data_IF_012096152438
#
_entry.id   IF_012096152438
#
_cell.length_a   1.000
_cell.length_b   1.000
_cell.length_c   1.000
_cell.angle_alpha   90.00
_cell.angle_beta   90.00
_cell.angle_gamma   90.00
#
_symmetry.space_group_name_H-M   'P 1'
#
loop_
_entity.id
_entity.type
_entity.pdbx_description
1 polymer ?
#
# COMPACT_ATOMS: atom_id res chain seq x y z
N UNK A 1 12.23 -17.35 21.23
CA UNK A 1 11.85 -16.29 21.06
C UNK A 1 12.46 -16.10 19.00
N UNK A 2 12.06 -15.81 18.40
CA UNK A 2 12.44 -15.90 16.70
C UNK A 2 13.12 -14.62 16.68
N UNK A 3 14.15 -14.06 16.56
CA UNK A 3 14.89 -13.00 16.66
C UNK A 3 14.31 -12.72 14.94
N UNK A 4 13.94 -11.53 14.61
CA UNK A 4 13.33 -10.84 13.28
C UNK A 4 14.73 -10.27 12.98
N UNK A 5 14.39 -11.06 11.55
CA UNK A 5 15.98 -10.20 11.11
C UNK A 5 15.93 -8.99 10.51
N UNK A 6 17.06 -8.20 11.01
CA UNK A 6 17.10 -6.79 10.70
C UNK A 6 16.59 -6.33 9.94
N UNK A 7 16.45 -5.29 9.89
CA UNK A 7 15.64 -3.85 8.97
C UNK A 7 16.70 -3.99 7.45
N UNK A 8 18.22 -3.62 7.88
CA UNK A 8 19.32 -3.91 6.84
C UNK A 8 19.18 -4.87 5.72
N UNK A 9 18.73 -6.46 6.55
CA UNK A 9 18.35 -7.40 5.87
C UNK A 9 17.12 -7.56 4.86
N UNK A 10 15.69 -6.86 5.27
CA UNK A 10 15.05 -6.55 4.48
C UNK A 10 14.87 -5.81 3.27
N UNK A 11 15.38 -4.67 3.81
CA UNK A 11 15.78 -3.78 2.46
C UNK A 11 17.26 -4.29 1.37
N UNK A 12 17.49 -4.80 1.40
CA UNK A 12 18.73 -5.55 1.10
C UNK A 12 18.09 -6.55 0.13
N UNK A 13 17.48 -7.85 0.69
CA UNK A 13 16.62 -8.78 -0.08
C UNK A 13 15.50 -8.20 -0.74
N UNK A 14 14.57 -6.70 -0.22
CA UNK A 14 13.98 -6.48 -1.36
C UNK A 14 14.53 -5.48 -2.38
N UNK A 15 15.92 -5.03 -2.54
CA UNK A 15 16.42 -4.54 -3.56
C UNK A 15 17.07 -5.58 -4.52
N UNK A 16 17.38 -6.55 -4.01
CA UNK A 16 17.75 -7.50 -4.72
C UNK A 16 16.89 -8.38 -5.41
N UNK A 17 15.24 -8.44 -5.04
CA UNK A 17 14.26 -9.09 -5.44
C UNK A 17 13.90 -8.02 -6.63
N UNK A 18 13.91 -6.74 -6.26
CA UNK A 18 13.34 -5.74 -7.78
C UNK A 18 14.54 -5.85 -8.46
N UNK A 19 15.68 -6.25 -8.38
CA UNK A 19 16.64 -6.37 -9.18
C UNK A 19 16.90 -7.31 -9.99
N UNK A 20 16.60 -8.47 -9.70
CA UNK A 20 16.00 -9.87 -10.47
C UNK A 20 14.54 -9.83 -10.97
N UNK A 21 13.98 -9.51 -10.33
CA UNK A 21 12.54 -9.52 -10.91
C UNK A 21 11.95 -8.48 -10.88
N UNK A 22 12.29 -7.47 -11.26
CA UNK A 22 11.65 -5.91 -11.39
C UNK A 22 11.28 -5.90 -12.44
N UNK A 23 11.74 -6.10 -13.87
CA UNK A 23 11.22 -6.41 -15.24
C UNK A 23 10.38 -7.22 -15.47
N UNK A 24 10.30 -8.22 -14.37
CA UNK A 24 9.31 -9.63 -15.10
C UNK A 24 7.90 -9.06 -14.46
N UNK A 25 8.01 -8.17 -13.21
CA UNK A 25 6.97 -7.76 -12.39
C UNK A 25 6.52 -6.68 -13.45
N UNK A 26 7.22 -5.75 -13.59
CA UNK A 26 6.44 -4.40 -14.53
C UNK A 26 5.93 -5.12 -15.75
N UNK A 27 6.44 -6.53 -16.72
CA UNK A 27 5.76 -7.01 -17.46
C UNK A 27 4.89 -8.24 -17.16
N UNK A 28 4.38 -8.22 -15.76
CA UNK A 28 3.41 -9.04 -15.82
C UNK A 28 1.74 -8.55 -15.75
N UNK A 29 1.76 -7.12 -15.82
CA UNK A 29 0.46 -6.59 -16.15
C UNK A 29 0.14 -5.42 -16.61
N UNK A 30 0.93 -5.21 -18.01
CA UNK A 30 1.23 -3.79 -18.74
C UNK A 30 0.45 -2.86 -18.64
N UNK A 31 -0.98 -3.78 -18.82
CA UNK A 31 -2.12 -2.64 -19.45
C UNK A 31 -2.72 -2.48 -18.23
N UNK A 32 -2.51 -3.02 -17.02
CA UNK A 32 -3.25 -2.72 -15.90
C UNK A 32 -2.32 -1.66 -14.81
N UNK A 33 -1.37 -1.64 -14.86
CA UNK A 33 -0.04 -0.40 -14.80
C UNK A 33 -1.00 0.73 -15.91
N UNK A 34 -0.45 0.37 -17.04
CA UNK A 34 -1.19 1.77 -17.71
C UNK A 34 -2.58 2.45 -17.27
N UNK A 35 -3.31 1.59 -17.34
CA UNK A 35 -4.93 2.07 -16.78
C UNK A 35 -4.73 2.35 -15.24
N UNK A 36 -4.09 2.21 -15.05
CA UNK A 36 -4.11 2.51 -13.22
C UNK A 36 -3.29 3.63 -13.11
N UNK A 37 -1.96 4.20 -14.25
CA UNK A 37 -1.51 5.73 -14.01
C UNK A 37 -2.36 6.62 -14.46
N UNK A 38 -2.98 5.87 -15.96
CA UNK A 38 -4.36 6.98 -16.18
C UNK A 38 -5.13 7.36 -15.28
N UNK A 39 -5.94 6.35 -14.68
CA UNK A 39 -7.18 6.20 -14.01
C UNK A 39 -6.65 7.11 -12.15
N UNK A 40 -5.07 7.24 -12.23
CA UNK A 40 -4.94 7.77 -10.92
C UNK A 40 -5.48 8.94 -10.30
N UNK A 41 -4.79 9.83 -11.03
CA UNK A 41 -5.49 11.69 -10.71
C UNK A 41 -6.86 11.65 -9.99
N UNK A 42 -8.05 10.49 -10.97
CA UNK A 42 -9.33 11.33 -10.83
C UNK A 42 -9.36 10.29 -9.02
N UNK A 43 -8.81 8.91 -9.17
CA UNK A 43 -8.76 8.48 -7.70
C UNK A 43 -8.26 8.69 -6.72
N UNK A 44 -7.45 9.82 -6.93
CA UNK A 44 -6.70 10.51 -5.89
C UNK A 44 -7.82 11.87 -5.23
N UNK A 45 -8.60 12.49 -6.37
CA UNK A 45 -9.68 13.80 -6.48
C UNK A 45 -11.01 13.17 -5.49
N UNK A 46 -11.38 12.33 -5.68
CA UNK A 46 -12.82 11.61 -5.56
C UNK A 46 -12.54 11.67 -4.14
N UNK A 47 -12.15 11.97 -3.25
CA UNK A 47 -12.02 12.15 -2.15
C UNK A 47 -12.53 13.85 -1.99
N UNK A 48 -12.30 14.77 -2.75
CA UNK A 48 -12.42 16.07 -2.37
C UNK A 48 -13.75 16.50 -3.15
N UNK A 49 -14.06 15.60 -4.31
CA UNK A 49 -15.16 15.69 -4.72
C UNK A 49 -16.39 14.73 -4.52
N UNK A 50 -16.60 14.61 -3.65
CA UNK A 50 -17.79 13.92 -3.19
C UNK A 50 -18.42 14.20 -3.23
N UNK A 51 -19.14 15.79 -2.96
CA UNK A 51 -20.59 16.35 -2.99
C UNK A 51 -20.83 16.50 -4.41
N UNK A 52 -19.60 16.93 -5.07
CA UNK A 52 -19.52 17.24 -6.44
C UNK A 52 -19.52 16.97 -7.73
N UNK A 53 -19.40 15.14 -7.12
CA UNK A 53 -18.62 13.81 -8.04
C UNK A 53 -19.61 13.42 -8.96
N UNK A 54 -19.63 14.12 -10.06
CA UNK A 54 -19.89 13.37 -11.28
C UNK A 54 -19.45 11.72 -11.24
N UNK A 55 -20.66 11.15 -11.63
CA UNK A 55 -20.59 9.35 -11.54
C UNK A 55 -19.16 8.91 -12.26
N UNK A 56 -18.81 9.41 -13.12
CA UNK A 56 -17.14 9.19 -13.77
C UNK A 56 -16.39 9.10 -13.19
N UNK A 57 -16.06 10.06 -12.16
CA UNK A 57 -15.17 9.78 -11.20
C UNK A 57 -15.36 8.87 -10.22
N UNK A 58 -16.03 8.32 -9.62
CA UNK A 58 -16.25 6.94 -9.15
C UNK A 58 -15.77 5.95 -9.92
N UNK A 59 -16.47 6.06 -11.56
CA UNK A 59 -16.19 4.43 -12.27
C UNK A 59 -14.75 4.56 -12.39
N UNK A 60 -14.12 5.91 -12.44
CA UNK A 60 -12.32 5.99 -12.99
C UNK A 60 -11.56 5.48 -11.81
N UNK A 61 -12.01 5.92 -10.23
CA UNK A 61 -11.45 5.31 -9.04
C UNK A 61 -11.52 3.88 -9.10
N UNK A 62 -12.93 3.36 -9.44
CA UNK A 62 -13.03 1.49 -9.46
C UNK A 62 -12.28 0.96 -10.43
N UNK A 63 -11.81 1.74 -11.64
CA UNK A 63 -10.69 0.90 -12.34
C UNK A 63 -9.95 0.94 -11.69
N UNK A 64 -9.14 2.65 -11.49
CA UNK A 64 -8.19 2.52 -11.01
C UNK A 64 -8.08 1.42 -10.20
N UNK A 65 -8.85 1.08 -8.69
CA UNK A 65 -8.53 0.15 -7.54
C UNK A 65 -8.69 -1.36 -8.41
N UNK A 66 -9.24 -1.47 -9.66
CA UNK A 66 -9.51 -3.28 -9.97
C UNK A 66 -8.00 -2.78 -10.79
N UNK A 67 -7.71 -1.74 -11.34
CA UNK A 67 -6.67 -1.72 -11.70
C UNK A 67 -4.93 -2.34 -10.98
N UNK A 68 -5.09 -1.38 -9.68
CA UNK A 68 -4.33 -1.44 -8.65
C UNK A 68 -4.25 -3.40 -8.49
N UNK A 69 -5.72 -3.69 -8.20
CA UNK A 69 -6.10 -5.29 -7.72
C UNK A 69 -5.06 -6.05 -8.99
N UNK A 70 -5.63 -6.13 -10.05
CA UNK A 70 -4.91 -7.06 -11.08
C UNK A 70 -3.19 -6.77 -11.00
N UNK A 71 -2.89 -5.52 -11.01
CA UNK A 71 -1.30 -5.12 -11.09
C UNK A 71 -0.38 -5.96 -9.90
N UNK A 72 -1.15 -5.91 -8.61
CA UNK A 72 -0.52 -6.03 -7.27
C UNK A 72 -0.17 -7.28 -7.40
N UNK A 73 -1.77 -8.30 -7.75
CA UNK A 73 -1.95 -9.52 -7.16
C UNK A 73 -1.24 -10.05 -8.34
N UNK A 74 -0.86 -9.60 -10.07
CA UNK A 74 0.04 -10.06 -10.82
C UNK A 74 1.54 -10.57 -10.17
N UNK A 75 2.14 -8.98 -9.74
CA UNK A 75 3.43 -8.82 -9.67
C UNK A 75 3.74 -10.06 -8.15
N UNK A 76 2.76 -9.71 -6.72
CA UNK A 76 2.83 -10.86 -5.92
C UNK A 76 3.13 -12.27 -6.35
N UNK A 77 2.41 -12.71 -7.38
CA UNK A 77 2.50 -13.84 -8.36
C UNK A 77 3.87 -14.28 -8.85
N UNK A 78 4.80 -13.20 -9.37
CA UNK A 78 6.20 -13.40 -9.73
C UNK A 78 6.82 -13.62 -8.59
N UNK A 79 6.99 -13.32 -7.40
CA UNK A 79 7.98 -13.43 -6.39
C UNK A 79 7.00 -14.77 -5.52
N UNK A 80 7.16 -15.31 -6.20
CA UNK A 80 6.81 -17.02 -5.65
C UNK A 80 7.49 -17.70 -4.89
N UNK A 81 7.01 -18.29 -3.52
CA UNK A 81 7.86 -19.12 -2.62
C UNK A 81 8.47 -20.74 -3.51
N UNK A 82 9.36 -21.14 -3.67
CA UNK A 82 10.24 -22.11 -4.12
C UNK A 82 8.74 -23.37 -4.05
N UNK A 83 8.33 -23.66 -2.94
CA UNK A 83 7.54 -24.58 -2.75
C UNK A 83 6.00 -24.92 -3.32
N UNK A 84 6.10 -23.68 -3.99
CA UNK A 84 4.36 -23.60 -4.26
C UNK A 84 4.63 -24.13 -6.02
N UNK A 85 5.35 -24.93 -6.21
CA UNK A 85 5.49 -25.49 -7.70
C UNK A 85 4.57 -26.19 -8.69
N UNK A 86 3.74 -26.36 -7.67
CA UNK A 86 2.71 -27.31 -7.52
C UNK A 86 1.28 -27.16 -7.14
N UNK A 87 0.88 -25.78 -6.23
CA UNK A 87 0.14 -25.26 -6.65
C UNK A 87 -0.73 -24.71 -7.60
N UNK A 88 -1.20 -25.71 -8.79
CA UNK A 88 -1.15 -25.61 -9.86
C UNK A 88 -2.23 -24.00 -10.22
N UNK A 89 -2.04 -23.13 -11.32
CA UNK A 89 -2.67 -22.00 -11.29
C UNK A 89 -4.02 -21.82 -11.18
N UNK A 90 -4.07 -21.10 -9.52
CA UNK A 90 -5.60 -21.17 -9.59
C UNK A 90 -5.83 -19.47 -10.20
N UNK A 91 -5.73 -19.89 -11.79
CA UNK A 91 -6.78 -18.99 -12.72
C UNK A 91 -8.02 -18.90 -12.27
N UNK A 92 -8.56 -18.64 -11.54
CA UNK A 92 -9.74 -18.35 -10.71
C UNK A 92 -10.59 -17.34 -10.34
N UNK A 93 -11.40 -16.49 -11.41
CA UNK A 93 -11.58 -15.22 -11.09
C UNK A 93 -12.15 -15.04 -9.34
N UNK A 94 -12.61 -16.12 -8.39
CA UNK A 94 -12.25 -16.31 -7.31
C UNK A 94 -11.36 -15.27 -6.05
N UNK A 95 -9.84 -15.72 -7.03
CA UNK A 95 -9.00 -15.44 -6.00
C UNK A 95 -8.29 -14.12 -6.53
N UNK A 96 -8.77 -13.52 -7.76
CA UNK A 96 -8.85 -12.02 -7.49
C UNK A 96 -9.64 -11.31 -7.69
N UNK A 97 -10.83 -12.08 -7.11
CA UNK A 97 -12.20 -10.86 -6.54
C UNK A 97 -11.57 -10.96 -4.95
N UNK A 98 -11.11 -12.12 -4.16
CA UNK A 98 -11.00 -12.24 -2.80
C UNK A 98 -10.09 -10.93 -3.11
N UNK A 99 -8.69 -11.30 -3.83
CA UNK A 99 -7.48 -10.26 -3.86
C UNK A 99 -7.96 -8.65 -3.80
N UNK A 100 -9.18 -8.16 -4.97
CA UNK A 100 -9.58 -7.23 -5.02
C UNK A 100 -10.43 -6.54 -3.55
N UNK A 101 -11.01 -7.60 -3.23
CA UNK A 101 -11.84 -7.58 -1.66
C UNK A 101 -11.30 -7.07 -0.73
N UNK A 102 -10.35 -7.77 -0.66
CA UNK A 102 -9.22 -7.56 0.22
C UNK A 102 -8.46 -6.12 0.71
N UNK A 103 -7.73 -5.76 -1.02
CA UNK A 103 -6.89 -4.51 -1.18
C UNK A 103 -8.06 -3.15 -1.10
N UNK A 104 -9.11 -3.43 -1.54
CA UNK A 104 -10.20 -2.38 -1.35
C UNK A 104 -10.65 -2.38 -0.33
N UNK A 105 -10.83 -2.73 0.47
CA UNK A 105 -11.13 -3.02 2.03
C UNK A 105 -10.28 -2.12 2.89
N UNK A 106 -8.58 -2.71 2.81
CA UNK A 106 -7.19 -2.24 2.93
C UNK A 106 -7.59 -0.37 2.33
N UNK A 107 -7.64 -0.47 1.29
CA UNK A 107 -7.90 0.75 0.71
C UNK A 107 -8.98 1.92 0.72
N UNK A 108 -10.30 1.76 1.16
CA UNK A 108 -11.19 2.27 1.37
C UNK A 108 -11.20 2.59 3.24
N UNK A 109 -10.55 1.77 3.64
CA UNK A 109 -10.11 2.22 5.56
C UNK A 109 -9.10 3.10 5.47
N UNK A 110 -8.36 3.15 4.49
CA UNK A 110 -7.22 3.83 4.65
C UNK A 110 -7.68 5.20 4.64
N UNK A 111 -8.27 5.56 3.40
CA UNK A 111 -9.20 6.65 2.79
C UNK A 111 -10.04 7.21 3.78
N UNK A 112 -10.55 6.41 4.15
CA UNK A 112 -11.73 7.14 5.52
C UNK A 112 -11.03 7.18 6.49
N UNK A 113 -10.13 6.62 6.96
CA UNK A 113 -8.47 6.91 8.18
C UNK A 113 -8.65 8.22 7.54
N UNK A 114 -7.62 8.53 6.54
CA UNK A 114 -7.03 9.76 6.22
C UNK A 114 -8.24 11.31 6.16
N UNK A 115 -9.04 11.08 5.62
CA UNK A 115 -10.30 12.12 5.76
C UNK A 115 -10.74 12.60 7.39
N UNK A 116 -10.63 11.24 8.18
CA UNK A 116 -10.94 11.86 9.53
C UNK A 116 -9.67 12.31 10.08
N UNK A 117 -8.60 12.17 9.95
CA UNK A 117 -7.44 12.69 9.96
C UNK A 117 -7.22 14.26 9.22
N UNK A 118 -7.90 14.44 8.58
CA UNK A 118 -8.22 15.53 7.86
C UNK A 118 -8.86 17.05 8.61
N UNK A 119 -9.57 16.44 9.24
CA UNK A 119 -9.89 17.71 10.26
C UNK A 119 -9.36 17.81 11.62
N UNK A 120 -8.54 16.95 12.10
CA UNK A 120 -7.78 17.03 13.13
C UNK A 120 -6.91 18.29 13.53
N UNK A 121 -6.25 18.87 12.49
CA UNK A 121 -6.00 20.48 12.76
C UNK A 121 -6.61 21.52 13.01
N UNK A 122 -7.93 21.24 12.62
CA UNK A 122 -8.90 21.94 12.92
C UNK A 122 -9.54 22.31 14.21
N UNK A 123 -10.03 20.68 14.54
CA UNK A 123 -10.46 20.31 15.96
C UNK A 123 -9.13 20.90 17.33
N UNK A 124 -7.84 20.77 17.33
CA UNK A 124 -7.00 20.72 17.78
C UNK A 124 -6.69 22.11 17.89
N UNK A 125 -6.69 22.39 16.86
CA UNK A 125 -6.32 24.26 16.79
C UNK A 125 -8.20 24.76 18.03
N UNK A 126 -9.38 24.53 17.70
CA UNK A 126 -10.13 24.97 18.43
C UNK A 126 -10.14 24.25 19.72
N UNK A 127 -9.37 23.29 20.28
CA UNK A 127 -9.40 22.73 21.33
C UNK A 127 -8.46 23.42 22.17
N UNK A 128 -6.77 23.67 21.88
CA UNK A 128 -5.88 24.74 22.30
C UNK A 128 -6.21 26.36 22.41
N UNK A 129 -7.41 26.80 21.96
CA UNK A 129 -7.86 28.51 21.56
C UNK A 129 -6.56 28.91 21.43
N UNK A 130 -6.24 28.69 20.00
CA UNK A 130 -4.96 29.60 19.46
C UNK A 130 -3.45 29.86 20.52
N UNK A 131 -3.40 28.72 21.27
CA UNK A 131 -2.37 28.76 22.26
C UNK A 131 -1.36 28.29 20.83
N UNK A 132 0.53 29.00 21.67
CA UNK A 132 1.35 29.33 20.70
C UNK A 132 1.55 27.99 19.88
N UNK A 133 2.20 28.26 18.87
CA UNK A 133 2.18 27.07 17.78
C UNK A 133 2.96 26.02 17.96
N UNK A 134 4.33 26.09 19.04
CA UNK A 134 4.85 25.15 19.39
C UNK A 134 3.97 24.01 19.88
N UNK A 135 2.74 24.00 20.60
CA UNK A 135 2.26 23.60 21.49
C UNK A 135 0.66 22.97 20.31
N UNK A 136 0.24 23.64 19.73
CA UNK A 136 -0.28 23.28 18.49
C UNK A 136 0.07 21.79 18.05
N UNK A 137 1.67 22.57 17.61
CA UNK A 137 2.10 21.49 16.16
C UNK A 137 2.76 20.39 17.06
N UNK A 138 3.05 20.27 18.49
CA UNK A 138 3.34 19.09 19.49
C UNK A 138 2.32 18.70 19.78
N UNK A 139 0.70 18.95 19.48
CA UNK A 139 -0.31 18.03 20.22
C UNK A 139 -0.85 17.31 18.54
N UNK A 140 -0.52 18.17 17.16
CA UNK A 140 -1.26 17.40 16.21
C UNK A 140 0.04 16.44 16.40
N UNK A 141 1.12 16.83 15.86
CA UNK A 141 1.92 15.45 15.60
C UNK A 141 2.38 13.90 16.66
N UNK A 142 1.98 14.40 18.16
CA UNK A 142 1.20 13.72 19.03
C UNK A 142 -0.14 12.53 18.62
N UNK A 143 -0.55 13.49 18.43
CA UNK A 143 -2.30 12.64 17.63
C UNK A 143 -2.22 12.01 16.59
N UNK A 144 -1.37 12.67 15.74
CA UNK A 144 -1.41 11.83 14.00
C UNK A 144 -0.59 10.45 14.80
N UNK A 145 0.51 10.94 15.31
CA UNK A 145 1.33 9.27 15.32
C UNK A 145 0.61 8.27 16.46
N UNK A 146 -0.33 8.75 17.56
CA UNK A 146 -1.47 7.97 17.97
C UNK A 146 -2.11 7.28 17.40
N UNK A 147 -2.46 7.92 15.86
CA UNK A 147 -3.75 7.14 15.15
C UNK A 147 -3.07 6.12 14.37
N UNK A 148 -1.69 7.25 13.21
CA UNK A 148 -0.87 6.66 12.81
C UNK A 148 -0.07 5.47 12.71
N UNK A 149 0.46 5.26 13.28
CA UNK A 149 1.42 4.35 14.04
C UNK A 149 0.93 3.07 14.33
N UNK A 150 -0.42 2.92 14.99
CA UNK A 150 -0.99 1.76 15.13
C UNK A 150 -1.36 1.20 13.80
N UNK A 151 -2.33 1.77 12.84
CA UNK A 151 -2.37 1.87 11.70
C UNK A 151 -1.28 0.99 10.21
N UNK A 152 -0.35 1.74 10.67
CA UNK A 152 0.63 1.40 9.81
C UNK A 152 1.18 -0.05 10.09
N UNK A 153 1.17 -0.05 11.53
CA UNK A 153 1.81 -1.38 11.99
C UNK A 153 0.98 -2.33 11.63
N UNK A 154 -0.38 -2.03 11.86
CA UNK A 154 -1.73 -3.31 11.56
C UNK A 154 -1.67 -2.94 10.00
N UNK A 155 -1.59 -2.47 8.63
CA UNK A 155 -1.23 -2.19 7.79
C UNK A 155 0.11 -3.22 7.01
N UNK A 156 1.25 -2.99 7.81
CA UNK A 156 2.24 -3.88 7.78
C UNK A 156 2.30 -5.23 8.03
N UNK A 157 1.52 -5.65 8.82
CA UNK A 157 1.50 -6.81 9.40
C UNK A 157 0.11 -7.90 8.70
N UNK A 158 -0.85 -7.00 8.44
CA UNK A 158 -2.38 -7.98 7.49
C UNK A 158 -1.98 -7.85 6.27
N UNK A 159 -1.04 -6.53 5.73
CA UNK A 159 -0.59 -6.33 4.38
C UNK A 159 -0.39 -7.80 3.61
N UNK A 160 0.31 -8.83 4.67
CA UNK A 160 1.07 -10.07 4.17
C UNK A 160 0.19 -11.18 3.84
N UNK A 161 -1.42 -10.72 4.35
CA UNK A 161 -2.80 -11.69 3.82
C UNK A 161 -2.72 -10.89 2.22
N UNK A 162 -2.20 -10.27 1.24
CA UNK A 162 -2.40 -9.63 -0.08
C UNK A 162 -1.91 -10.81 -0.65
N UNK A 163 -0.36 -10.82 -0.54
CA UNK A 163 0.46 -11.77 -1.66
C UNK A 163 0.21 -13.60 -1.19
N UNK A 164 -0.52 -13.70 0.23
CA UNK A 164 -0.71 -15.12 -0.12
C UNK A 164 -2.44 -15.46 -0.36
N UNK A 165 -3.48 -14.01 -0.92
CA UNK A 165 -4.48 -14.81 -1.42
C UNK A 165 -4.16 -15.08 -2.56
N UNK A 166 -3.28 -13.38 -3.36
CA UNK A 166 -2.79 -13.87 -4.41
C UNK A 166 -2.49 -15.10 -4.91
N UNK A 167 -1.65 -15.68 -4.16
CA UNK A 167 -0.66 -17.14 -4.52
C UNK A 167 -1.58 -18.50 -4.57
N UNK A 168 -2.18 -18.67 -3.19
CA UNK A 168 -3.27 -19.25 -2.36
C UNK A 168 -4.32 -19.37 -2.69
N UNK A 169 -5.25 -18.32 -3.15
CA UNK A 169 -6.50 -17.91 -3.11
C UNK A 169 -7.57 -17.94 -1.90
N UNK A 170 -6.62 -18.08 -0.49
CA UNK A 170 -7.13 -18.15 1.03
C UNK A 170 -7.21 -16.95 1.96
N UNK A 171 -7.84 -16.54 2.25
CA UNK A 171 -7.56 -15.77 3.44
C UNK A 171 -7.17 -16.26 4.53
N UNK A 172 -6.23 -15.69 5.65
CA UNK A 172 -5.15 -15.80 6.35
C UNK A 172 -4.21 -15.24 7.19
N UNK A 173 -5.09 -13.82 7.80
CA UNK A 173 -4.99 -12.80 8.04
C UNK A 173 -3.92 -13.35 9.95
N UNK A 174 -4.43 -14.20 10.78
CA UNK A 174 -3.94 -14.66 12.09
C UNK A 174 -2.20 -15.19 11.53
N UNK A 175 -2.66 -16.70 10.79
CA UNK A 175 -0.82 -17.29 9.75
C UNK A 175 -0.23 -15.92 9.17
N UNK A 176 -0.98 -14.79 9.17
CA UNK A 176 0.18 -13.62 8.32
C UNK A 176 0.91 -13.05 9.01
N UNK A 177 0.26 -12.42 10.07
CA UNK A 177 0.43 -12.20 11.42
C UNK A 177 2.06 -12.80 12.14
N UNK A 178 1.58 -14.32 12.55
CA UNK A 178 2.69 -14.77 12.68
C UNK A 178 3.75 -15.28 11.95
N UNK A 179 3.76 -15.03 10.62
CA UNK A 179 4.45 -15.38 10.02
C UNK A 179 5.69 -14.63 9.25
N UNK A 180 5.62 -13.25 10.01
CA UNK A 180 6.62 -11.88 9.50
C UNK A 180 7.76 -12.09 10.24
N UNK A 181 8.82 -12.45 9.08
CA UNK A 181 9.93 -12.95 9.64
C UNK A 181 10.80 -11.51 9.85
N UNK A 182 10.45 -10.34 9.07
CA UNK A 182 11.49 -8.96 9.54
C UNK A 182 10.60 -8.09 10.12
N UNK A 183 11.69 -6.90 10.57
CA UNK A 183 11.07 -6.01 11.96
C UNK A 183 10.10 -5.25 10.58
N UNK A 184 8.75 -4.98 10.86
CA UNK A 184 7.58 -4.04 10.00
C UNK A 184 8.38 -2.38 9.61
N UNK A 185 8.98 -2.17 10.57
CA UNK A 185 9.21 -0.74 10.47
C UNK A 185 9.70 -0.04 9.44
N UNK A 186 10.33 -0.69 8.20
CA UNK A 186 10.75 -0.45 6.91
C UNK A 186 9.51 -0.59 6.50
N UNK A 187 8.66 -1.13 6.25
CA UNK A 187 7.32 -1.32 5.70
C UNK A 187 6.31 -0.51 6.06
N UNK A 188 6.11 -0.13 7.46
CA UNK A 188 5.53 1.31 7.92
C UNK A 188 6.23 2.14 7.20
N UNK A 189 7.43 2.41 7.38
CA UNK A 189 8.29 3.65 6.60
C UNK A 189 7.91 4.35 5.10
N UNK A 190 7.68 3.31 4.38
CA UNK A 190 7.50 3.02 2.83
C UNK A 190 5.99 3.37 2.78
N UNK A 191 5.13 2.43 3.30
CA UNK A 191 3.65 2.50 3.66
C UNK A 191 3.14 4.11 4.00
N UNK A 192 3.83 4.87 4.97
CA UNK A 192 4.12 6.14 5.78
C UNK A 192 4.21 6.88 4.19
N UNK A 193 5.29 6.93 3.39
CA UNK A 193 5.90 7.99 2.39
C UNK A 193 4.83 7.62 1.40
N UNK A 194 4.12 6.33 0.77
CA UNK A 194 3.29 6.32 -0.16
C UNK A 194 2.21 7.05 0.34
N UNK A 195 1.35 6.95 1.52
CA UNK A 195 0.14 7.68 1.85
C UNK A 195 0.38 9.22 1.87
N UNK A 196 2.08 9.78 2.30
CA UNK A 196 2.05 10.97 2.53
C UNK A 196 1.97 11.77 0.70
N UNK A 197 2.83 10.90 0.08
CA UNK A 197 2.84 11.31 -1.38
C UNK A 197 1.08 11.08 -1.88
N UNK A 198 0.30 10.59 -1.40
CA UNK A 198 -0.98 10.29 -1.81
C UNK A 198 -1.49 11.71 -1.73
N UNK A 199 -1.88 11.84 -0.26
CA UNK A 199 -2.00 12.74 0.36
C UNK A 199 -2.03 14.04 -0.54
N UNK A 200 -0.54 14.48 -0.30
CA UNK A 200 0.48 15.86 -1.03
C UNK A 200 -0.30 15.65 -2.84
N UNK A 201 -0.26 14.60 -3.24
CA UNK A 201 -0.73 14.75 -5.00
C UNK A 201 -2.00 15.00 -4.70
N UNK A 202 -2.79 14.34 -4.09
CA UNK A 202 -4.67 14.84 -3.93
C UNK A 202 -4.81 15.91 -3.67
N UNK A 203 -4.03 16.74 -2.66
CA UNK A 203 -4.23 18.41 -2.44
C UNK A 203 -3.87 19.21 -3.11
N UNK A 204 -2.75 18.70 -4.06
CA UNK A 204 -2.04 19.52 -5.47
C UNK A 204 -3.49 19.34 -6.27
N UNK A 205 -3.47 17.90 -6.76
CA UNK A 205 -4.86 18.19 -7.68
C UNK A 205 -5.95 18.87 -7.33
N UNK A 206 -6.13 18.67 -6.01
CA UNK A 206 -7.39 19.45 -5.72
C UNK A 206 -7.50 21.56 -5.78
N UNK A 207 -6.30 21.52 -5.37
CA UNK A 207 -6.17 23.21 -5.84
C UNK A 207 -6.00 23.33 -7.13
N UNK A 208 -5.46 22.62 -8.19
CA UNK A 208 -5.98 22.91 -9.32
C UNK A 208 -7.10 22.61 -10.02
N UNK A 209 -7.81 21.75 -9.66
CA UNK A 209 -9.55 21.66 -9.69
C UNK A 209 -10.27 22.65 -9.36
N UNK A 210 -9.85 23.65 -8.06
CA UNK A 210 -10.42 24.66 -7.90
C UNK A 210 -9.88 25.77 -8.38
N UNK A 211 -8.93 25.81 -9.75
CA UNK A 211 -8.32 26.83 -10.23
C UNK A 211 -7.75 27.66 -9.54
N UNK A 212 -6.69 27.27 -8.93
CA UNK A 212 -5.31 28.22 -8.45
C UNK A 212 -4.40 28.29 -9.16
N UNK A 213 -4.24 28.98 -9.91
CA UNK A 213 -3.02 29.03 -11.05
C UNK A 213 -1.75 29.19 -10.67
N UNK A 214 -1.11 29.28 -9.91
CA UNK A 214 0.34 29.07 -9.02
C UNK A 214 0.40 27.27 -9.42
N UNK A 215 -0.47 26.75 -9.37
CA UNK A 215 -0.23 25.04 -8.91
C UNK A 215 -0.25 24.54 -11.10
N UNK A 216 0.95 24.48 -11.44
CA UNK A 216 1.15 24.27 -13.21
C UNK A 216 0.80 22.33 -12.85
N UNK A 217 -0.15 21.93 -14.37
CA UNK A 217 -0.17 20.78 -14.49
C UNK A 217 0.57 19.79 -14.46
N UNK A 218 1.74 20.36 -14.34
CA UNK A 218 3.14 19.19 -14.61
C UNK A 218 3.58 19.02 -12.93
N UNK A 219 3.53 20.09 -12.33
CA UNK A 219 3.85 19.68 -10.76
C UNK A 219 2.14 18.71 -9.98
N UNK A 220 1.12 18.86 -10.54
CA UNK A 220 0.19 17.83 -10.11
C UNK A 220 0.25 16.12 -11.11
N UNK A 221 0.72 16.43 -12.31
CA UNK A 221 1.37 15.11 -12.97
C UNK A 221 2.72 14.71 -12.13
N UNK A 222 3.61 15.24 -11.82
CA UNK A 222 4.99 14.62 -11.03
C UNK A 222 4.01 13.85 -10.00
N UNK A 223 3.32 14.81 -9.05
CA UNK A 223 3.04 14.27 -7.44
C UNK A 223 2.72 13.23 -7.78
N UNK A 224 1.31 12.34 -8.07
CA UNK A 224 0.71 11.78 -8.74
C UNK A 224 1.44 10.58 -9.15
N UNK A 225 2.82 10.68 -10.18
CA UNK A 225 3.53 9.67 -10.64
C UNK A 225 4.32 9.27 -9.43
N UNK A 226 4.54 10.07 -8.47
CA UNK A 226 5.52 9.50 -7.68
C UNK A 226 4.41 8.26 -6.48
N UNK A 227 3.80 8.50 -6.42
CA UNK A 227 2.91 6.99 -6.20
C UNK A 227 3.40 6.02 -6.63
N UNK A 228 3.23 5.54 -7.78
CA UNK A 228 3.32 4.80 -8.84
C UNK A 228 4.76 3.42 -8.23
N UNK A 229 6.11 4.47 -8.14
CA UNK A 229 7.34 4.12 -7.99
C UNK A 229 6.78 3.35 -6.39
N UNK A 230 6.62 3.94 -5.33
CA UNK A 230 6.14 4.16 -4.12
C UNK A 230 4.73 2.46 -4.26
N UNK A 231 4.11 2.15 -4.60
CA UNK A 231 3.77 1.42 -5.01
C UNK A 231 4.25 0.09 -5.30
N UNK A 232 4.81 -0.11 -6.09
CA UNK A 232 6.18 -0.96 -6.69
C UNK A 232 6.70 -1.46 -5.65
N UNK A 233 7.31 -0.59 -4.64
CA UNK A 233 8.06 -0.77 -3.69
C UNK A 233 7.54 -1.38 -2.28
N UNK A 234 6.25 -1.02 -2.06
CA UNK A 234 5.22 -1.45 -1.02
C UNK A 234 4.90 -3.15 -1.69
N UNK A 235 4.57 -3.10 -2.57
CA UNK A 235 4.07 -4.42 -3.40
C UNK A 235 5.22 -5.70 -3.23
N UNK A 236 6.45 -4.92 -3.78
CA UNK A 236 7.59 -6.34 -3.81
C UNK A 236 8.28 -6.55 -2.28
N UNK A 237 8.23 -5.16 -1.50
CA UNK A 237 8.43 -5.44 0.15
C UNK A 237 7.24 -6.85 0.67
N UNK A 238 6.18 -6.38 0.42
CA UNK A 238 4.89 -7.64 0.70
C UNK A 238 5.62 -8.78 0.26
N UNK A 239 5.70 -8.86 -0.89
CA UNK A 239 6.01 -9.90 -1.84
C UNK A 239 7.38 -10.90 -1.58
N UNK A 240 8.48 -10.21 -0.80
CA UNK A 240 9.55 -10.43 -0.12
C UNK A 240 9.25 -11.16 1.33
N UNK A 241 8.14 -10.20 1.95
CA UNK A 241 8.32 -10.72 3.39
C UNK A 241 7.23 -11.97 3.20
N UNK A 242 6.21 -12.36 2.07
CA UNK A 242 5.72 -13.60 2.02
C UNK A 242 6.59 -14.99 1.92
N UNK A 243 7.26 -14.27 1.00
CA UNK A 243 7.98 -15.69 0.01
C UNK A 243 8.94 -15.80 0.85
N UNK A 244 9.89 -15.37 2.31
CA UNK A 244 10.56 -15.43 2.94
C UNK A 244 9.73 -15.96 4.43
N UNK A 245 8.73 -15.82 4.58
CA UNK A 245 8.01 -16.56 5.61
C UNK A 245 7.08 -17.86 5.51
N UNK A 246 7.37 -18.11 3.79
CA UNK A 246 6.86 -19.14 3.50
C UNK A 246 8.37 -20.19 3.72
N UNK A 247 9.26 -20.09 3.05
CA UNK A 247 10.89 -20.59 3.04
C UNK A 247 11.66 -20.89 4.39
N UNK A 248 11.15 -20.57 5.84
CA UNK A 248 11.78 -21.39 6.88
C UNK A 248 11.08 -22.30 7.74
N UNK A 249 9.78 -23.05 6.87
CA UNK A 249 9.52 -24.02 6.98
C UNK A 249 10.62 -25.57 6.33
N UNK A 250 10.97 -24.99 5.11
CA UNK A 250 12.36 -25.77 4.73
C UNK A 250 13.40 -25.61 5.21
N UNK A 251 14.00 -25.39 6.15
CA UNK A 251 15.20 -25.35 7.10
C UNK A 251 14.81 -26.17 8.53
N UNK A 252 14.06 -27.20 8.64
CA UNK A 252 13.98 -27.91 9.42
C UNK A 252 15.42 -28.83 9.06
N UNK A 253 16.44 -29.04 9.66
CA UNK A 253 17.41 -29.75 9.49
C UNK A 253 17.23 -30.95 9.36
N UNK A 254 17.25 -32.22 8.44
CA UNK A 254 17.38 -33.23 8.46
C UNK A 254 18.53 -33.94 9.01
N UNK A 255 17.98 -34.12 10.72
CA UNK A 255 18.29 -34.97 11.19
C UNK A 255 18.49 -35.82 10.68
N UNK A 256 19.34 -36.28 9.73
CA UNK A 256 19.71 -38.19 9.37
C UNK A 256 20.84 -38.72 10.54
N UNK A 257 20.54 -40.09 10.46
CA UNK A 257 20.74 -40.61 11.43
C UNK A 257 22.22 -40.80 12.24
#
# INVERSE_FOLDING_TARGET
MSNKLGARHFVAATADAIRQRGRAMLAAAPWSLALFILSLPFALLISNLFPYGNGLFMALALINLIALARMTGAWHRVVKPGGLTGVGAHRGNAAQARHLALLGALVITATAMARATGDLPYVIYMVLAGSNDAVFWSALCAALALIWVPTLYALAMYGLSLPRVAVTGKYGFQAARTAMPYKPWPLMLALLMLIAAAGHAGYILGMLAYGYPDVGLARAAISALLCVPLVFVVAAMYAVAYRDSCEPAARTPSSRP
#
